data_IF_352950799347
#
_entry.id   IF_352950799347
#
_cell.length_a   1.000
_cell.length_b   1.000
_cell.length_c   1.000
_cell.angle_alpha   90.00
_cell.angle_beta   90.00
_cell.angle_gamma   90.00
#
_symmetry.space_group_name_H-M   'P 1'
#
loop_
_entity.id
_entity.type
_entity.pdbx_description
1 polymer ?
#
# COMPACT_ATOMS: atom_id res chain seq x y z
N UNK A 1 -5.26 -21.88 -10.71
CA UNK A 1 -6.02 -20.96 -9.78
C UNK A 1 -5.71 -20.48 -8.18
N UNK A 2 -5.19 -21.40 -7.45
CA UNK A 2 -4.48 -20.34 -6.32
C UNK A 2 -3.01 -19.96 -6.19
N UNK A 3 -2.38 -20.67 -7.18
CA UNK A 3 -1.54 -20.09 -7.73
C UNK A 3 -1.34 -18.46 -8.21
N UNK A 4 -2.21 -18.74 -9.62
CA UNK A 4 -2.97 -17.20 -10.08
C UNK A 4 -2.78 -16.05 -9.21
N UNK A 5 -3.33 -16.20 -7.91
CA UNK A 5 -3.90 -15.54 -6.84
C UNK A 5 -2.77 -15.14 -6.54
N UNK A 6 -2.02 -15.88 -5.86
CA UNK A 6 -0.68 -15.67 -5.14
C UNK A 6 0.19 -14.93 -5.69
N UNK A 7 0.06 -15.28 -7.29
CA UNK A 7 1.29 -14.46 -8.57
C UNK A 7 0.57 -12.43 -7.99
N UNK A 8 -0.94 -12.40 -8.20
CA UNK A 8 -1.07 -11.15 -7.97
C UNK A 8 -1.29 -10.67 -6.81
N UNK A 9 -1.54 -11.39 -5.90
CA UNK A 9 -1.26 -10.51 -4.79
C UNK A 9 0.27 -10.20 -4.30
N UNK A 10 1.42 -10.91 -4.31
CA UNK A 10 2.62 -10.76 -4.69
C UNK A 10 2.83 -9.45 -5.79
N UNK A 11 3.04 -9.40 -6.89
CA UNK A 11 2.64 -8.31 -7.92
C UNK A 11 2.01 -7.08 -7.24
N UNK A 12 1.00 -7.01 -6.48
CA UNK A 12 0.06 -5.98 -5.43
C UNK A 12 0.87 -5.54 -4.63
N UNK A 13 1.45 -6.43 -3.95
CA UNK A 13 2.55 -5.70 -3.02
C UNK A 13 3.73 -5.17 -3.29
N UNK A 14 4.47 -5.54 -4.48
CA UNK A 14 5.03 -5.12 -4.82
C UNK A 14 5.28 -3.81 -4.87
N UNK A 15 3.76 -3.18 -6.18
CA UNK A 15 3.53 -2.24 -6.46
C UNK A 15 3.68 -0.81 -5.17
N UNK A 16 2.34 -1.66 -3.86
CA UNK A 16 2.26 -1.11 -2.64
C UNK A 16 3.35 -0.14 -1.88
N UNK A 17 4.51 -1.77 -1.99
CA UNK A 17 6.13 -1.44 -1.38
C UNK A 17 6.77 -0.48 -1.76
N UNK A 18 7.09 -0.36 -3.79
CA UNK A 18 7.54 0.80 -4.07
C UNK A 18 6.57 2.42 -4.10
N UNK A 19 5.25 2.53 -3.63
CA UNK A 19 5.06 3.64 -2.86
C UNK A 19 5.18 3.75 -1.68
N UNK A 20 5.22 3.08 -0.78
CA UNK A 20 6.33 3.14 0.69
C UNK A 20 7.71 3.85 0.58
N UNK A 21 8.49 2.64 -0.56
CA UNK A 21 9.59 3.45 -0.54
C UNK A 21 9.99 4.86 -1.34
N UNK A 22 9.16 5.03 -2.25
CA UNK A 22 9.05 6.63 -2.54
C UNK A 22 8.80 7.80 -1.88
N UNK A 23 8.04 7.26 -1.10
CA UNK A 23 7.91 9.08 -0.25
C UNK A 23 8.56 8.30 1.42
N UNK A 24 9.71 8.66 1.57
CA UNK A 24 10.43 8.18 3.02
C UNK A 24 9.74 8.82 4.16
N UNK A 25 9.54 10.61 3.50
CA UNK A 25 9.11 11.44 4.21
C UNK A 25 7.65 11.83 4.93
N UNK A 26 7.12 10.79 4.04
CA UNK A 26 6.02 10.59 4.41
C UNK A 26 5.18 9.33 4.85
N UNK A 27 6.36 8.25 5.10
CA UNK A 27 6.06 7.07 5.46
C UNK A 27 6.95 7.37 7.27
N UNK A 28 7.88 8.30 7.35
CA UNK A 28 8.15 8.93 8.64
C UNK A 28 7.57 9.32 9.34
N UNK A 29 6.60 10.56 8.59
CA UNK A 29 4.89 11.13 9.44
C UNK A 29 4.29 10.36 9.76
N UNK A 30 3.79 9.49 9.00
CA UNK A 30 3.01 7.94 8.83
C UNK A 30 3.58 6.83 10.66
N UNK A 31 4.69 6.65 10.35
CA UNK A 31 5.11 6.13 11.76
C UNK A 31 5.20 7.16 12.90
N UNK A 32 5.30 8.00 12.94
CA UNK A 32 5.12 9.25 14.01
C UNK A 32 3.69 9.18 14.19
N UNK A 33 2.67 9.01 13.79
CA UNK A 33 1.26 9.01 13.83
C UNK A 33 0.98 10.02 13.80
N UNK A 34 1.43 11.04 12.48
CA UNK A 34 0.85 12.51 12.15
C UNK A 34 -0.17 12.41 11.53
N UNK A 35 -0.81 12.93 11.33
CA UNK A 35 -2.24 12.98 10.89
C UNK A 35 -2.26 13.21 9.11
N UNK A 36 -3.08 12.54 8.07
CA UNK A 36 -3.08 13.07 6.60
C UNK A 36 -2.12 11.74 5.92
N UNK A 37 -0.96 11.75 6.48
CA UNK A 37 0.11 10.52 5.68
C UNK A 37 -0.59 9.08 5.52
N UNK A 38 -1.73 8.50 6.55
CA UNK A 38 -2.41 7.52 5.78
C UNK A 38 -2.94 7.80 4.53
N UNK A 39 -3.76 8.64 4.67
CA UNK A 39 -5.17 9.28 3.54
C UNK A 39 -3.90 9.60 2.08
N UNK A 40 -2.74 9.73 2.21
CA UNK A 40 -1.96 10.10 1.22
C UNK A 40 -1.36 8.85 0.85
N UNK A 41 -1.03 7.55 1.26
CA UNK A 41 -0.92 6.47 0.85
C UNK A 41 -1.92 5.74 0.43
N UNK A 42 -2.85 5.53 1.16
CA UNK A 42 -4.22 5.07 0.71
C UNK A 42 -4.83 5.35 -0.54
N UNK A 43 -4.89 6.64 -1.04
CA UNK A 43 -5.14 7.36 -2.34
C UNK A 43 -4.19 7.06 -3.37
N UNK A 44 -2.59 6.83 -2.89
CA UNK A 44 -1.34 6.56 -3.86
C UNK A 44 -1.65 5.07 -4.36
N UNK A 45 -2.10 4.43 -3.15
CA UNK A 45 -2.58 2.91 -3.42
C UNK A 45 -3.47 2.47 -4.38
N UNK A 46 -4.55 3.41 -4.22
CA UNK A 46 -6.00 3.03 -5.01
C UNK A 46 -5.41 3.82 -6.72
N UNK A 47 -4.60 4.93 -6.72
CA UNK A 47 -4.44 5.19 -8.15
C UNK A 47 -3.59 4.24 -8.84
N UNK A 48 -2.03 3.80 -7.93
CA UNK A 48 -1.55 2.83 -8.97
C UNK A 48 -1.89 1.72 -9.59
N UNK A 49 -3.26 0.87 -8.58
CA UNK A 49 -3.82 -0.28 -9.07
C UNK A 49 -4.74 0.39 -9.89
N UNK A 50 -5.36 1.22 -10.32
CA UNK A 50 -6.31 1.57 -11.38
C UNK A 50 -5.82 1.74 -12.27
N UNK A 51 -4.53 2.81 -12.47
CA UNK A 51 -3.77 2.24 -13.46
C UNK A 51 -3.45 1.20 -14.15
N UNK A 52 -3.01 0.16 -13.34
CA UNK A 52 -2.84 -0.94 -13.76
C UNK A 52 -3.92 -2.01 -14.14
N UNK A 53 -4.90 -1.59 -13.76
CA UNK A 53 -6.36 -2.32 -14.33
C UNK A 53 -7.05 -1.98 -15.45
N UNK A 54 -6.49 -0.68 -15.55
CA UNK A 54 -7.38 0.33 -16.55
C UNK A 54 -8.90 0.88 -16.16
N UNK A 55 -9.15 0.18 -14.88
CA UNK A 55 -10.53 1.05 -14.89
C UNK A 55 -10.60 1.58 -13.34
N UNK A 56 -11.61 2.26 -12.95
CA UNK A 56 -12.07 2.40 -11.31
C UNK A 56 -12.03 1.27 -10.66
N UNK A 57 -12.10 0.78 -9.26
CA UNK A 57 -12.37 0.22 -8.68
C UNK A 57 -13.42 0.40 -7.58
N UNK A 58 -14.06 -0.81 -7.78
CA UNK A 58 -15.13 -0.71 -6.33
C UNK A 58 -15.12 -0.48 -5.23
N UNK A 59 -16.05 -0.45 -4.36
CA UNK A 59 -15.71 -0.42 -2.83
C UNK A 59 -14.74 -1.59 -2.15
N UNK A 60 -15.27 -3.10 -2.47
CA UNK A 60 -14.80 -3.73 -2.00
C UNK A 60 -13.32 -3.69 -2.55
N UNK A 61 -13.09 -3.81 -3.28
CA UNK A 61 -11.52 -3.65 -4.04
C UNK A 61 -10.63 -2.18 -3.74
N UNK A 62 -11.49 -1.25 -3.56
CA UNK A 62 -10.46 0.08 -2.70
C UNK A 62 -10.21 -0.59 -1.03
N UNK A 63 -11.53 -1.33 -0.64
CA UNK A 63 -11.01 -1.67 1.08
C UNK A 63 -9.68 -2.91 0.99
N UNK A 64 -10.41 -3.22 -0.08
CA UNK A 64 -8.76 -4.47 -0.18
C UNK A 64 -7.58 -4.00 -0.44
N UNK A 65 -7.30 -2.88 -1.44
CA UNK A 65 -6.41 -2.72 -1.59
C UNK A 65 -5.59 -1.28 -0.51
N UNK A 66 -6.74 -0.59 0.10
CA UNK A 66 -5.86 -0.09 1.83
C UNK A 66 -5.53 -1.09 2.29
N UNK A 67 -6.55 -2.43 2.84
CA UNK A 67 -5.72 -3.48 3.47
C UNK A 67 -4.45 -3.50 3.59
N UNK A 68 -3.91 -3.98 2.47
CA UNK A 68 -2.80 -4.27 1.60
C UNK A 68 -1.90 -3.45 2.10
N UNK A 69 -2.21 -1.90 1.48
CA UNK A 69 -1.19 -0.87 1.71
C UNK A 69 -1.15 -0.35 3.49
N UNK A 70 -2.12 -0.79 4.12
CA UNK A 70 -1.69 -0.65 5.64
C UNK A 70 -0.63 -1.88 6.30
N UNK A 71 -0.71 -3.19 5.67
CA UNK A 71 0.28 -3.79 5.84
C UNK A 71 1.47 -3.70 6.21
N UNK A 72 1.86 -3.51 4.24
CA UNK A 72 2.68 -2.72 3.50
C UNK A 72 3.55 -1.39 4.96
N UNK A 73 2.90 -0.76 5.25
CA UNK A 73 3.22 0.26 6.14
C UNK A 73 3.34 -0.03 7.71
N UNK A 74 2.57 -0.86 8.01
CA UNK A 74 3.04 -1.96 9.06
C UNK A 74 4.62 -2.84 9.09
N UNK A 75 4.58 -3.33 8.26
CA UNK A 75 6.24 -4.30 8.02
C UNK A 75 7.11 -2.96 8.03
N UNK A 76 7.25 -1.73 7.45
CA UNK A 76 8.19 -0.35 7.38
C UNK A 76 8.24 0.04 8.98
N UNK A 77 7.56 0.32 9.49
CA UNK A 77 7.14 0.66 11.33
C UNK A 77 7.99 -0.59 11.65
N UNK A 78 7.67 -2.09 11.73
CA UNK A 78 7.99 -2.86 12.56
C UNK A 78 9.75 -2.55 12.12
N UNK A 79 10.07 -2.74 10.58
CA UNK A 79 11.94 -2.75 10.21
C UNK A 79 12.18 -1.46 10.93
N UNK A 80 11.47 -0.10 10.93
CA UNK A 80 12.28 1.08 11.62
C UNK A 80 12.87 0.45 13.17
N UNK A 81 11.90 0.15 13.86
CA UNK A 81 12.01 -0.16 15.45
C UNK A 81 13.01 -1.02 15.53
N UNK A 82 13.61 -1.99 14.78
CA UNK A 82 14.27 -2.90 15.07
C UNK A 82 15.73 -2.89 14.46
N UNK A 83 16.06 -1.06 14.47
CA UNK A 83 17.25 -0.65 14.25
C UNK A 83 17.51 0.70 15.75
#
# INVERSE_FOLDING_TARGET
>A
MAADADERDIALDRVLAGIADAHPDRLEGWIREEPGHWGFFAGQAVLAVRELIGRRLEEPERRFVWHRMWLVLLERKRGHESL
#
